data_IF_881339151941
#
_entry.id   IF_881339151941
#
_cell.length_a   1.000
_cell.length_b   1.000
_cell.length_c   1.000
_cell.angle_alpha   90.00
_cell.angle_beta   90.00
_cell.angle_gamma   90.00
#
_symmetry.space_group_name_H-M   'P 1'
#
loop_
_entity.id
_entity.type
_entity.pdbx_description
1 polymer ?
#
# COMPACT_ATOMS: atom_id res chain seq x y z
N UNK A 1 18.71 8.21 4.62
CA UNK A 1 17.69 8.18 5.88
C UNK A 1 17.00 7.00 6.18
N UNK A 2 17.19 7.22 7.62
CA UNK A 2 16.78 5.34 8.11
C UNK A 2 15.11 5.50 7.61
N UNK A 3 15.22 4.12 8.10
CA UNK A 3 13.27 3.76 7.47
C UNK A 3 12.50 4.17 8.61
N UNK A 4 12.77 4.51 9.43
CA UNK A 4 12.01 4.76 10.60
C UNK A 4 11.36 6.25 10.72
N UNK A 5 12.51 6.93 10.24
CA UNK A 5 12.20 8.74 10.04
C UNK A 5 11.63 8.45 8.85
N UNK A 6 11.35 7.96 7.64
CA UNK A 6 10.72 7.94 6.33
C UNK A 6 8.96 7.24 6.86
N UNK A 7 8.80 6.24 7.99
CA UNK A 7 7.60 5.68 8.29
C UNK A 7 6.91 6.76 9.21
N UNK A 8 7.59 7.39 9.81
CA UNK A 8 7.64 8.42 10.78
C UNK A 8 6.70 10.27 9.75
N UNK A 9 7.56 10.45 8.85
CA UNK A 9 6.97 11.12 7.87
C UNK A 9 5.90 11.16 7.16
N UNK A 10 5.57 9.67 6.28
CA UNK A 10 4.58 8.95 5.64
C UNK A 10 3.13 8.98 7.04
N UNK A 11 3.67 8.19 8.22
CA UNK A 11 2.18 8.55 8.92
C UNK A 11 1.95 10.53 9.28
N UNK A 12 3.27 11.26 9.13
CA UNK A 12 2.82 12.95 9.34
C UNK A 12 1.63 13.50 8.22
N UNK A 13 1.97 12.97 7.18
CA UNK A 13 1.30 13.13 5.62
C UNK A 13 -0.06 12.71 5.77
N UNK A 14 -0.04 11.57 6.53
CA UNK A 14 -1.84 11.49 6.08
C UNK A 14 -2.66 11.74 6.35
N UNK A 15 -3.81 11.89 5.71
CA UNK A 15 -5.20 12.64 6.08
C UNK A 15 -5.48 11.97 7.13
N UNK A 16 -6.16 12.67 7.74
CA UNK A 16 -7.99 11.62 8.60
C UNK A 16 -8.56 10.79 8.45
N UNK A 17 -8.87 10.76 6.89
CA UNK A 17 -9.17 9.40 6.08
C UNK A 17 -8.37 8.25 5.89
N UNK A 18 -7.28 8.44 5.78
CA UNK A 18 -6.73 7.60 5.60
C UNK A 18 -5.97 7.21 7.06
N UNK A 19 -5.70 7.77 7.69
CA UNK A 19 -5.55 7.05 9.15
C UNK A 19 -6.94 6.21 9.06
N UNK A 20 -7.81 6.62 9.17
CA UNK A 20 -8.76 5.61 9.53
C UNK A 20 -9.05 4.68 8.74
N UNK A 21 -9.00 4.68 7.62
CA UNK A 21 -8.66 3.77 6.40
C UNK A 21 -8.08 2.91 6.72
N UNK A 22 -6.61 2.93 7.25
CA UNK A 22 -5.46 1.77 7.81
C UNK A 22 -6.25 1.41 9.12
N UNK A 23 -6.58 2.23 9.96
CA UNK A 23 -6.89 1.49 11.31
C UNK A 23 -8.27 0.14 10.89
N UNK A 24 -8.88 0.54 10.12
CA UNK A 24 -10.09 -0.22 9.79
C UNK A 24 -9.83 -1.93 9.06
N UNK A 25 -8.65 -1.44 8.37
CA UNK A 25 -7.91 -2.59 8.01
C UNK A 25 -6.83 -3.82 8.66
N UNK A 26 -6.51 -3.06 9.31
CA UNK A 26 -6.04 -3.59 10.53
C UNK A 26 -6.50 -3.99 11.45
N UNK A 27 -7.62 -3.56 12.00
CA UNK A 27 -8.56 -4.16 13.44
C UNK A 27 -9.10 -5.42 12.99
N UNK A 28 -9.09 -5.64 11.91
CA UNK A 28 -9.50 -7.37 10.99
C UNK A 28 -8.93 -8.17 11.61
N UNK A 29 -7.74 -7.62 11.67
CA UNK A 29 -6.42 -8.74 12.71
C UNK A 29 -6.82 -8.97 14.16
N UNK A 30 -7.08 -10.37 14.55
CA UNK A 30 -7.55 -10.60 15.83
C UNK A 30 -6.19 -10.53 16.76
N UNK A 31 -5.37 -10.18 16.80
CA UNK A 31 -3.75 -9.81 17.24
C UNK A 31 -3.10 -8.50 17.20
N UNK A 32 -2.96 -7.94 18.46
CA UNK A 32 -2.24 -6.82 18.04
C UNK A 32 -0.66 -7.04 17.98
N UNK A 33 -0.24 -6.95 16.28
CA UNK A 33 0.95 -7.19 15.82
C UNK A 33 2.13 -6.05 16.64
N UNK A 34 3.25 -6.72 16.49
CA UNK A 34 4.47 -5.66 16.95
C UNK A 34 4.52 -4.47 15.68
N UNK A 35 4.33 -4.01 14.46
CA UNK A 35 3.91 -3.22 13.90
C UNK A 35 3.29 -1.76 13.60
N UNK A 36 1.83 -2.56 14.64
CA UNK A 36 1.11 -1.75 14.94
C UNK A 36 1.51 -0.93 16.70
N UNK A 37 2.35 -1.69 17.42
CA UNK A 37 2.50 -0.89 18.20
C UNK A 37 3.75 0.24 18.36
N UNK A 38 4.46 0.69 16.67
CA UNK A 38 4.87 1.45 16.39
C UNK A 38 4.41 2.33 15.80
N UNK A 39 3.10 2.09 15.37
CA UNK A 39 2.14 2.94 14.77
C UNK A 39 1.30 4.16 15.28
N UNK A 40 1.05 3.17 17.05
CA UNK A 40 0.80 3.47 18.16
C UNK A 40 1.13 5.01 18.54
N UNK A 41 2.70 4.63 18.87
CA UNK A 41 3.78 4.93 19.34
C UNK A 41 4.06 6.14 18.64
N UNK A 42 3.96 6.46 17.53
CA UNK A 42 3.93 7.31 16.60
C UNK A 42 2.95 8.56 16.54
N UNK A 43 1.94 8.02 16.69
CA UNK A 43 0.60 8.68 16.18
C UNK A 43 0.55 9.60 17.60
N UNK A 44 0.45 8.57 18.97
CA UNK A 44 0.43 9.25 20.31
C UNK A 44 1.14 10.65 20.46
N UNK A 45 2.44 10.42 20.40
CA UNK A 45 3.62 11.09 20.59
C UNK A 45 4.03 12.67 19.87
N UNK A 46 3.40 12.58 18.60
CA UNK A 46 3.32 13.83 17.63
C UNK A 46 4.91 14.03 17.02
N UNK A 47 4.70 13.84 15.95
CA UNK A 47 5.96 14.02 15.67
C UNK A 47 7.53 13.55 16.28
N UNK A 48 7.58 12.11 16.85
CA UNK A 48 8.64 11.75 17.55
C UNK A 48 10.07 11.41 16.68
N UNK A 49 11.01 11.25 17.61
CA UNK A 49 12.60 11.22 16.93
C UNK A 49 12.32 9.60 16.95
N UNK A 50 12.99 9.12 16.19
CA UNK A 50 13.09 7.43 15.28
C UNK A 50 13.69 6.64 16.68
N UNK A 51 14.74 7.23 17.70
CA UNK A 51 15.65 6.59 19.05
C UNK A 51 14.93 6.31 19.89
N UNK A 52 13.70 7.37 20.16
CA UNK A 52 12.43 7.61 20.86
C UNK A 52 11.03 6.23 20.66
N UNK A 53 11.03 6.48 19.52
CA UNK A 53 9.73 5.33 19.32
C UNK A 53 10.68 3.58 19.10
N UNK A 54 12.05 3.91 18.83
CA UNK A 54 12.58 2.27 19.41
C UNK A 54 12.63 1.94 20.37
N UNK A 55 12.97 2.75 21.17
CA UNK A 55 12.86 2.78 22.89
C UNK A 55 11.61 1.98 23.52
N UNK A 56 10.30 3.47 23.19
CA UNK A 56 9.24 2.46 23.56
C UNK A 56 8.69 1.58 23.39
N UNK A 57 9.28 1.09 21.94
CA UNK A 57 8.88 -0.04 21.04
C UNK A 57 9.15 -1.03 21.90
N UNK A 58 10.51 -1.46 22.49
CA UNK A 58 11.36 -1.87 23.43
C UNK A 58 11.15 -2.53 24.68
N UNK A 59 10.24 -1.57 25.06
CA UNK A 59 9.54 -1.64 26.46
C UNK A 59 8.14 -2.63 26.37
N UNK A 60 7.59 -2.45 25.04
CA UNK A 60 6.32 -3.48 24.81
C UNK A 60 7.00 -4.98 24.34
N UNK A 61 8.03 -4.83 23.48
CA UNK A 61 8.26 -5.99 22.90
C UNK A 61 9.47 -5.99 22.93
N UNK A 62 10.38 -6.66 24.54
CA UNK A 62 11.76 -6.36 24.64
C UNK A 62 12.31 -7.25 23.38
N UNK A 63 11.89 -8.54 22.88
CA UNK A 63 12.50 -9.55 22.48
C UNK A 63 12.50 -9.45 20.41
N UNK A 64 11.41 -8.70 20.21
CA UNK A 64 11.35 -8.05 18.91
C UNK A 64 12.04 -7.04 17.97
N UNK A 65 12.07 -7.60 16.76
CA UNK A 65 12.68 -6.88 15.43
C UNK A 65 12.10 -5.69 15.60
N UNK A 66 12.88 -4.57 16.06
CA UNK A 66 12.40 -3.40 15.74
C UNK A 66 12.44 -2.86 14.16
N UNK A 67 13.22 -3.29 13.55
CA UNK A 67 14.11 -2.86 12.18
C UNK A 67 12.93 -3.93 11.44
N UNK A 68 12.58 -5.21 11.26
CA UNK A 68 11.71 -5.81 10.81
C UNK A 68 10.39 -5.19 11.18
N UNK A 69 9.87 -4.71 11.79
CA UNK A 69 8.43 -4.22 12.23
C UNK A 69 8.22 -2.91 11.53
N UNK A 70 8.93 -2.33 11.37
CA UNK A 70 9.62 -0.71 11.08
C UNK A 70 8.69 -0.83 9.56
N UNK A 71 9.66 -2.39 8.74
CA UNK A 71 9.58 -2.69 7.48
C UNK A 71 8.40 -2.77 6.92
N UNK A 72 7.59 -3.66 8.01
CA UNK A 72 6.49 -4.53 7.33
C UNK A 72 5.20 -3.29 7.90
N UNK A 73 5.54 -2.40 9.18
CA UNK A 73 4.69 -0.96 8.77
C UNK A 73 4.88 -0.32 7.49
N UNK A 74 5.81 0.15 6.90
CA UNK A 74 5.87 0.27 5.84
C UNK A 74 5.18 0.23 4.76
N UNK A 75 4.96 -0.91 4.59
CA UNK A 75 4.25 -1.68 3.42
C UNK A 75 3.35 -1.67 3.50
N UNK A 76 2.68 -1.92 4.66
CA UNK A 76 1.39 -2.10 5.32
C UNK A 76 0.70 -0.44 4.91
N UNK A 77 1.39 0.84 5.37
CA UNK A 77 0.55 1.72 5.30
C UNK A 77 0.73 2.28 3.44
N UNK A 78 1.38 1.83 2.99
CA UNK A 78 2.02 2.04 1.53
C UNK A 78 0.38 1.21 0.52
N UNK A 79 0.53 -0.26 1.30
CA UNK A 79 -0.55 -1.62 0.89
C UNK A 79 -2.58 -0.29 0.83
N UNK A 80 -2.14 0.03 2.15
CA UNK A 80 -3.30 0.32 2.76
C UNK A 80 -3.69 2.00 1.52
N UNK A 81 -2.89 2.72 1.12
CA UNK A 81 -2.97 3.73 0.61
C UNK A 81 -3.24 3.43 -0.92
N UNK A 82 -2.65 2.63 -1.06
CA UNK A 82 -2.81 1.81 -2.63
C UNK A 82 -4.70 1.45 -2.96
N UNK A 83 -5.02 0.73 -1.53
CA UNK A 83 -6.23 0.26 -1.64
C UNK A 83 -7.13 1.46 -1.94
N UNK A 84 -7.36 2.50 -0.97
CA UNK A 84 -8.09 3.47 -0.62
C UNK A 84 -8.12 4.32 -2.16
N UNK A 85 -7.16 4.42 -3.05
CA UNK A 85 -6.72 5.39 -4.01
C UNK A 85 -8.06 4.18 -5.14
N UNK A 86 -8.18 2.73 -5.43
CA UNK A 86 -8.45 2.18 -6.53
C UNK A 86 -9.35 2.03 -6.91
N UNK A 87 -10.43 2.79 -6.70
CA UNK A 87 -11.52 3.34 -6.75
C UNK A 87 -11.70 4.99 -7.27
N UNK A 88 -10.51 5.61 -6.88
CA UNK A 88 -10.42 7.29 -6.89
C UNK A 88 -9.81 7.77 -8.12
N UNK A 89 -8.89 6.85 -8.10
CA UNK A 89 -7.98 7.27 -9.32
C UNK A 89 -7.92 6.39 -10.05
N UNK A 90 -8.08 6.74 -11.48
CA UNK A 90 -8.40 5.65 -13.16
C UNK A 90 -7.01 5.32 -12.63
N UNK A 91 -5.58 5.55 -12.72
CA UNK A 91 -4.39 5.09 -12.96
C UNK A 91 -4.31 3.74 -12.04
N UNK A 92 -4.30 4.29 -11.13
CA UNK A 92 -4.52 2.85 -9.87
C UNK A 92 -5.52 1.62 -10.85
N UNK A 93 -6.60 1.82 -11.18
CA UNK A 93 -8.01 0.82 -11.40
C UNK A 93 -7.00 0.34 -12.59
N UNK A 94 -6.92 1.15 -13.63
CA UNK A 94 -6.02 0.38 -14.60
C UNK A 94 -4.76 -0.48 -14.25
N UNK A 95 -4.04 -0.05 -13.76
CA UNK A 95 -3.20 -0.98 -13.24
C UNK A 95 -3.62 -2.27 -12.84
N UNK A 96 -4.27 -1.91 -11.80
CA UNK A 96 -5.05 -3.36 -11.07
C UNK A 96 -5.95 -4.36 -12.26
N UNK A 97 -6.22 -3.60 -13.55
CA UNK A 97 -7.11 -4.24 -14.34
C UNK A 97 -5.80 -5.30 -15.46
N UNK A 98 -4.88 -4.83 -15.40
CA UNK A 98 -3.43 -5.35 -16.21
C UNK A 98 -3.03 -6.35 -15.34
N UNK A 99 -2.92 -6.34 -13.84
CA UNK A 99 -2.67 -7.40 -13.21
C UNK A 99 -3.34 -8.50 -13.19
N UNK A 100 -5.40 -8.07 -13.36
CA UNK A 100 -5.79 -8.97 -13.78
C UNK A 100 -5.81 -10.00 -14.71
N UNK A 101 -5.73 -9.05 -16.07
CA UNK A 101 -4.61 -9.60 -17.29
C UNK A 101 -4.51 -10.81 -17.35
N UNK A 102 -3.17 -10.35 -16.51
CA UNK A 102 -1.82 -11.38 -16.66
C UNK A 102 -2.19 -12.56 -15.68
N UNK A 103 -3.31 -12.44 -14.80
CA UNK A 103 -3.56 -13.88 -13.71
C UNK A 103 -4.63 -14.67 -14.69
N UNK A 104 -5.05 -14.04 -15.64
CA UNK A 104 -6.00 -14.99 -16.71
C UNK A 104 -5.25 -15.62 -17.69
N UNK A 105 -4.10 -14.43 -18.21
CA UNK A 105 -3.21 -15.64 -19.21
C UNK A 105 -2.28 -16.56 -18.50
N UNK A 106 -2.02 -16.20 -17.45
CA UNK A 106 -1.28 -17.26 -16.66
C UNK A 106 -1.94 -18.66 -16.69
N UNK A 107 -3.45 -18.07 -16.36
CA UNK A 107 -4.73 -19.71 -16.38
C UNK A 107 -4.98 -19.69 -18.24
N UNK A 108 -3.78 -19.83 -18.99
CA UNK A 108 -4.31 -19.93 -20.54
C UNK A 108 -5.83 -19.37 -20.50
N UNK A 109 -6.54 -18.36 -19.57
CA UNK A 109 -8.21 -17.89 -20.47
C UNK A 109 -7.35 -16.72 -21.36
N UNK A 110 -6.83 -16.75 -22.37
CA UNK A 110 -6.51 -15.77 -23.26
C UNK A 110 -7.71 -15.03 -23.70
N UNK A 111 -8.57 -15.71 -24.16
CA UNK A 111 -9.81 -14.77 -24.71
C UNK A 111 -10.40 -13.60 -23.54
N UNK A 112 -10.70 -14.21 -22.43
CA UNK A 112 -11.09 -13.31 -20.83
C UNK A 112 -9.90 -12.29 -20.98
N UNK A 113 -8.65 -12.83 -20.92
CA UNK A 113 -7.27 -11.67 -20.64
C UNK A 113 -7.40 -10.89 -21.62
N UNK A 114 -7.59 -10.56 -23.23
CA UNK A 114 -7.66 -10.23 -24.05
C UNK A 114 -9.17 -8.92 -23.89
N UNK A 115 -10.00 -9.68 -23.64
CA UNK A 115 -11.04 -9.08 -23.56
C UNK A 115 -10.91 -7.91 -22.26
N UNK A 116 -10.37 -8.07 -20.75
CA UNK A 116 -9.63 -7.03 -20.21
C UNK A 116 -8.93 -6.04 -20.63
N UNK A 117 -7.69 -6.54 -21.52
CA UNK A 117 -6.81 -5.56 -22.19
C UNK A 117 -7.29 -4.48 -23.06
N UNK A 118 -8.67 -5.01 -23.77
CA UNK A 118 -9.38 -4.39 -25.00
C UNK A 118 -9.82 -2.70 -24.38
N UNK A 119 -10.18 -3.01 -22.62
CA UNK A 119 -11.00 -2.29 -22.09
C UNK A 119 -10.16 -1.32 -21.34
N UNK A 120 -9.10 -1.96 -20.79
CA UNK A 120 -7.91 -1.07 -20.52
C UNK A 120 -7.60 -0.32 -21.52
N UNK A 121 -7.22 -0.67 -22.63
CA UNK A 121 -6.44 -0.03 -23.93
C UNK A 121 -7.34 1.09 -24.08
N UNK A 122 -8.68 1.02 -24.26
CA UNK A 122 -9.81 2.02 -24.34
C UNK A 122 -9.85 2.68 -23.42
N UNK A 123 -9.71 2.90 -22.40
CA UNK A 123 -9.95 3.84 -20.68
C UNK A 123 -8.74 4.51 -20.85
N UNK A 124 -7.65 3.92 -21.08
CA UNK A 124 -6.21 4.66 -20.89
C UNK A 124 -6.02 5.69 -22.35
N UNK A 125 -6.49 5.27 -23.64
CA UNK A 125 -6.95 6.09 -24.48
C UNK A 125 -8.01 7.39 -24.66
N UNK A 126 -8.69 6.96 -23.87
CA UNK A 126 -9.83 7.91 -23.17
C UNK A 126 -9.28 9.35 -22.20
N UNK A 127 -8.33 8.08 -21.13
CA UNK A 127 -7.71 9.20 -20.16
C UNK A 127 -6.11 9.69 -20.74
N UNK A 128 -6.05 9.49 -21.40
CA UNK A 128 -4.17 9.79 -22.20
C UNK A 128 -3.50 9.19 -21.49
N UNK A 129 -3.58 8.33 -20.35
CA UNK A 129 -2.80 7.53 -19.80
C UNK A 129 -1.92 6.36 -20.65
N UNK A 130 -0.29 7.12 -21.30
CA UNK A 130 0.39 6.57 -22.01
C UNK A 130 1.20 5.40 -21.57
N UNK A 131 1.51 5.08 -20.32
CA UNK A 131 2.12 4.44 -19.54
C UNK A 131 1.27 3.04 -19.53
N UNK A 132 0.52 3.22 -19.01
CA UNK A 132 -0.84 1.99 -19.21
C UNK A 132 -0.63 1.50 -20.89
N UNK A 133 -1.05 2.82 -21.89
CA UNK A 133 -1.22 2.51 -23.11
C UNK A 133 -0.25 1.03 -23.94
N UNK A 134 1.10 1.84 -23.01
CA UNK A 134 2.56 1.34 -23.93
C UNK A 134 2.35 -0.14 -23.41
N UNK A 135 1.89 -0.74 -21.70
CA UNK A 135 2.26 -1.92 -21.12
C UNK A 135 0.52 -2.59 -21.47
N UNK A 136 -0.03 -2.25 -21.94
CA UNK A 136 -1.20 -2.84 -22.85
C UNK A 136 -0.99 -3.85 -23.93
N UNK A 137 -0.75 -2.80 -24.68
CA UNK A 137 -0.07 -2.87 -26.34
C UNK A 137 0.66 -4.31 -26.05
N UNK A 138 1.80 -3.62 -25.41
CA UNK A 138 2.41 -4.72 -25.84
C UNK A 138 2.64 -6.45 -25.26
N UNK A 139 1.42 -6.42 -24.46
CA UNK A 139 0.97 -8.12 -24.00
C UNK A 139 -0.07 -8.33 -24.59
N UNK A 140 -0.90 -7.48 -25.60
CA UNK A 140 -1.51 -7.95 -27.15
C UNK A 140 -0.27 -8.34 -27.63
#
# INVERSE_FOLDING_TARGET
MRKIDSVISLICSLSKAEKKHFCQQVMKEHNKKDYLIIYDIIVKNKFPDGDQVKDEFHIYRPNASFEISVQYLYEKLLDSLILLRRHKDIYYDLFRSLCKARMLYERSLFEECFDVLSDVIKQAEYYEINEILIIAVKVT
#
